data_IF_485718351336
#
_entry.id   IF_485718351336
#
_cell.length_a   1.000
_cell.length_b   1.000
_cell.length_c   1.000
_cell.angle_alpha   90.00
_cell.angle_beta   90.00
_cell.angle_gamma   90.00
#
_symmetry.space_group_name_H-M   'P 1'
#
loop_
_entity.id
_entity.type
_entity.pdbx_description
1 polymer ?
#
# COMPACT_ATOMS: atom_id res chain seq x y z
N UNK A 1 -26.66 2.14 23.27
CA UNK A 1 -24.61 2.56 23.64
C UNK A 1 -24.63 3.05 21.82
N UNK A 2 -24.15 3.92 21.17
CA UNK A 2 -23.57 3.72 20.48
C UNK A 2 -22.17 2.87 20.35
N UNK A 3 -21.71 1.92 19.42
CA UNK A 3 -20.28 0.87 20.13
C UNK A 3 -19.28 2.42 19.10
N UNK A 4 -18.45 2.62 20.49
CA UNK A 4 -17.31 3.61 19.65
C UNK A 4 -16.27 2.22 18.44
N UNK A 5 -16.32 3.02 17.10
CA UNK A 5 -15.76 2.53 15.92
C UNK A 5 -14.41 2.13 16.67
N UNK A 6 -13.65 0.63 16.80
CA UNK A 6 -12.59 0.44 17.14
C UNK A 6 -11.42 1.12 15.92
N UNK A 7 -9.84 1.27 16.66
CA UNK A 7 -9.09 1.71 15.35
C UNK A 7 -8.46 0.94 14.41
N UNK A 8 -9.71 -0.25 14.25
CA UNK A 8 -9.61 -1.21 13.00
C UNK A 8 -10.52 -1.23 12.01
N UNK A 9 -11.83 -0.37 12.20
CA UNK A 9 -12.87 0.14 11.55
C UNK A 9 -12.68 0.95 10.86
N UNK A 10 -11.42 2.01 10.55
CA UNK A 10 -11.32 2.04 9.10
C UNK A 10 -10.61 1.34 8.46
N UNK A 11 -10.99 1.34 7.10
CA UNK A 11 -10.69 0.98 5.73
C UNK A 11 -9.37 0.83 5.80
N UNK A 12 -8.51 0.03 5.67
CA UNK A 12 -6.97 -0.08 5.51
C UNK A 12 -7.02 0.94 3.92
N UNK A 13 -6.63 1.91 3.75
CA UNK A 13 -6.45 2.44 2.63
C UNK A 13 -4.75 2.42 1.37
N UNK A 14 -4.23 2.35 2.83
CA UNK A 14 -2.72 2.68 2.24
C UNK A 14 -1.76 1.42 3.05
N UNK A 15 -0.89 0.54 2.25
CA UNK A 15 0.01 -0.73 3.06
C UNK A 15 1.77 0.38 3.02
N UNK A 16 2.20 -0.55 3.96
CA UNK A 16 3.81 -0.40 3.95
C UNK A 16 4.18 -1.13 3.02
N UNK A 17 5.91 -0.88 2.07
CA UNK A 17 6.03 -1.43 1.12
C UNK A 17 6.40 -2.79 1.03
N UNK A 18 7.10 -3.45 2.12
CA UNK A 18 6.99 -5.13 2.41
C UNK A 18 5.67 -5.86 2.23
N UNK A 19 4.34 -4.93 2.76
CA UNK A 19 3.33 -5.88 2.77
C UNK A 19 2.70 -5.92 1.11
N UNK A 20 3.14 -4.60 0.62
CA UNK A 20 3.07 -4.55 -0.93
C UNK A 20 3.45 -5.96 -1.53
N UNK A 21 4.97 -5.99 -1.44
CA UNK A 21 5.82 -6.96 -1.85
C UNK A 21 5.29 -8.57 -1.77
N UNK A 22 4.55 -8.81 -0.85
CA UNK A 22 3.85 -9.80 -0.48
C UNK A 22 2.84 -10.06 -1.37
N UNK A 23 1.74 -8.94 -0.90
CA UNK A 23 0.52 -8.68 -1.81
C UNK A 23 0.85 -9.12 -3.76
N UNK A 24 2.06 -8.47 -4.13
CA UNK A 24 2.41 -8.30 -5.31
C UNK A 24 2.94 -9.80 -5.89
N UNK A 25 3.29 -10.33 -4.79
CA UNK A 25 3.93 -11.67 -5.07
C UNK A 25 6.00 -11.61 -5.46
N UNK A 26 6.54 -10.34 -5.10
CA UNK A 26 7.49 -10.16 -4.65
C UNK A 26 8.23 -11.30 -4.18
N UNK A 27 9.64 -11.47 -3.97
CA UNK A 27 10.34 -11.29 -2.80
C UNK A 27 11.48 -10.47 -2.33
N UNK A 28 11.21 -8.98 -3.09
CA UNK A 28 12.45 -8.16 -2.42
C UNK A 28 11.28 -7.14 -2.76
N UNK A 29 11.59 -6.21 -1.31
CA UNK A 29 10.88 -4.81 -1.56
C UNK A 29 11.52 -3.96 -2.27
N UNK A 30 12.57 -4.27 -3.16
CA UNK A 30 13.10 -3.02 -3.67
C UNK A 30 12.30 -2.81 -4.75
N UNK A 31 11.86 -3.98 -5.22
CA UNK A 31 11.14 -4.04 -6.65
C UNK A 31 10.00 -3.17 -6.54
N UNK A 32 9.01 -3.10 -5.13
CA UNK A 32 8.18 -1.96 -4.65
C UNK A 32 8.99 -1.03 -4.62
N UNK A 33 9.64 -0.44 -4.21
CA UNK A 33 10.31 0.88 -4.34
C UNK A 33 10.57 1.31 -6.03
N UNK A 34 10.83 0.71 -6.87
CA UNK A 34 11.29 0.85 -8.34
C UNK A 34 9.81 0.99 -9.02
N UNK A 35 8.80 0.64 -8.39
CA UNK A 35 7.32 0.93 -8.84
C UNK A 35 6.65 2.36 -8.20
N UNK A 36 7.33 2.37 -7.25
CA UNK A 36 6.90 3.97 -6.41
C UNK A 36 7.68 5.08 -7.54
N UNK A 37 8.75 4.45 -7.41
CA UNK A 37 10.02 6.09 -8.66
C UNK A 37 9.55 5.79 -9.82
N UNK A 38 9.02 5.00 -10.38
CA UNK A 38 8.63 5.39 -12.08
C UNK A 38 7.26 5.49 -12.03
N UNK A 39 6.65 5.75 -10.94
CA UNK A 39 5.23 6.13 -11.01
C UNK A 39 3.79 5.47 -11.07
N UNK A 40 4.89 3.56 -11.30
CA UNK A 40 3.41 2.93 -11.78
C UNK A 40 2.34 2.76 -10.75
N UNK A 41 2.89 3.04 -9.13
CA UNK A 41 2.32 2.88 -8.30
C UNK A 41 2.26 4.33 -7.39
N UNK A 42 1.11 4.53 -6.77
CA UNK A 42 1.49 5.92 -5.82
C UNK A 42 1.54 5.78 -4.34
N UNK A 43 2.39 6.30 -3.73
CA UNK A 43 2.87 6.18 -2.51
C UNK A 43 2.84 7.91 -2.07
N UNK A 44 2.71 7.91 -0.48
CA UNK A 44 3.04 9.24 0.28
C UNK A 44 4.24 9.01 0.93
N UNK A 45 5.19 9.54 1.12
CA UNK A 45 6.02 9.69 1.71
C UNK A 45 6.22 9.89 2.78
N UNK A 46 6.16 9.52 4.12
CA UNK A 46 6.08 9.74 5.96
C UNK A 46 7.21 9.45 7.06
N UNK A 47 7.92 10.21 7.03
CA UNK A 47 8.84 10.03 7.48
C UNK A 47 9.96 10.13 6.76
N UNK A 48 10.83 8.27 7.38
CA UNK A 48 11.22 7.49 6.60
C UNK A 48 10.74 6.25 6.05
N UNK A 49 9.56 6.32 5.62
CA UNK A 49 9.32 5.41 5.04
C UNK A 49 7.94 5.80 4.14
N UNK A 50 7.20 5.00 3.03
CA UNK A 50 6.32 5.32 2.24
C UNK A 50 5.08 4.37 2.28
N UNK A 51 4.01 5.27 2.72
CA UNK A 51 2.60 4.22 2.59
C UNK A 51 2.50 4.61 1.33
N UNK A 52 2.15 3.36 0.69
CA UNK A 52 1.54 2.67 -0.53
C UNK A 52 0.28 3.03 -0.60
N UNK A 53 -0.18 3.35 -1.56
CA UNK A 53 -1.97 3.64 -1.86
C UNK A 53 -2.68 2.08 -2.53
N UNK A 54 -3.27 1.41 -1.71
CA UNK A 54 -3.77 0.14 -2.06
C UNK A 54 -4.64 0.40 -3.91
N UNK A 55 -5.76 1.28 -3.61
CA UNK A 55 -5.95 1.29 -4.67
C UNK A 55 -5.26 1.59 -5.90
N UNK A 56 -4.28 2.32 -6.48
CA UNK A 56 -3.06 2.25 -7.08
C UNK A 56 -2.79 0.93 -7.10
N UNK A 57 -2.01 0.20 -6.20
CA UNK A 57 -1.48 -0.89 -6.38
C UNK A 57 -2.43 -2.34 -7.16
N UNK A 58 -3.74 -2.43 -6.41
CA UNK A 58 -4.85 -2.77 -7.60
C UNK A 58 -5.18 -2.55 -8.82
N UNK A 59 -5.53 -1.34 -9.47
CA UNK A 59 -5.25 -1.01 -10.57
C UNK A 59 -4.18 -1.18 -11.32
N UNK A 60 -2.36 -1.00 -10.73
CA UNK A 60 -1.77 -1.66 -11.24
C UNK A 60 -1.11 -3.31 -11.63
N UNK A 61 -2.37 -3.92 -10.47
CA UNK A 61 -2.29 -5.59 -10.74
C UNK A 61 -3.29 -6.04 -11.75
N UNK A 62 -4.36 -4.63 -12.24
CA UNK A 62 -5.17 -5.43 -12.68
C UNK A 62 -6.67 -5.81 -12.33
N UNK A 63 -6.90 -5.81 -11.10
CA UNK A 63 -8.39 -6.30 -10.46
C UNK A 63 -8.95 -4.55 -10.46
N UNK A 64 -10.00 -4.94 -11.08
CA UNK A 64 -10.92 -3.63 -11.55
C UNK A 64 -11.74 -3.67 -10.37
#
# INVERSE_FOLDING_TARGET
>A
MAAIPTKNDYPRLTAKPAQVAEMLGYKDVKSVYGLIRTGKIRARKVGNTFLVILTSVREFAGEE
#
